data_IF_971706514474
#
_entry.id   IF_971706514474
#
_cell.length_a   1.000
_cell.length_b   1.000
_cell.length_c   1.000
_cell.angle_alpha   90.00
_cell.angle_beta   90.00
_cell.angle_gamma   90.00
#
_symmetry.space_group_name_H-M   'P 1'
#
loop_
_entity.id
_entity.type
_entity.pdbx_description
1 polymer ?
#
# COMPACT_ATOMS: atom_id res chain seq x y z
N UNK A 1 1.16 -33.16 -25.18
CA UNK A 1 2.04 -33.04 -24.79
C UNK A 1 1.17 -31.41 -23.93
N UNK A 2 1.70 -30.55 -23.22
CA UNK A 2 1.38 -29.09 -22.48
C UNK A 2 2.28 -28.01 -23.08
N UNK A 3 2.13 -26.96 -23.42
CA UNK A 3 2.48 -25.64 -24.40
C UNK A 3 3.69 -25.84 -23.70
N UNK A 4 4.50 -26.00 -22.57
CA UNK A 4 5.34 -25.43 -21.41
C UNK A 4 6.72 -26.99 -21.79
N UNK A 5 5.89 -28.32 -21.37
CA UNK A 5 7.03 -29.01 -22.02
C UNK A 5 7.48 -28.16 -23.52
N UNK A 6 6.41 -28.04 -24.73
CA UNK A 6 6.78 -28.14 -25.66
C UNK A 6 8.10 -27.12 -25.95
N UNK A 7 7.66 -26.11 -25.18
CA UNK A 7 8.76 -24.79 -25.23
C UNK A 7 10.11 -25.49 -25.05
N UNK A 8 10.22 -26.04 -23.58
CA UNK A 8 11.87 -26.39 -22.89
C UNK A 8 12.37 -27.54 -23.58
N UNK A 9 11.28 -28.46 -24.17
CA UNK A 9 11.71 -29.49 -25.22
C UNK A 9 13.01 -28.85 -26.61
N UNK A 10 11.89 -27.83 -27.23
CA UNK A 10 12.56 -26.96 -28.17
C UNK A 10 13.83 -26.03 -27.38
N UNK A 11 14.03 -25.50 -26.53
CA UNK A 11 15.15 -24.91 -25.80
C UNK A 11 16.15 -25.67 -25.60
N UNK A 12 16.17 -27.37 -25.05
CA UNK A 12 17.15 -28.25 -25.19
C UNK A 12 17.62 -28.60 -26.63
N UNK A 13 16.94 -28.40 -27.52
CA UNK A 13 17.48 -29.07 -28.55
C UNK A 13 18.22 -27.53 -29.27
N UNK A 14 17.85 -26.28 -29.07
CA UNK A 14 18.01 -25.58 -29.88
C UNK A 14 20.02 -25.02 -29.39
N UNK A 15 20.24 -25.60 -27.80
CA UNK A 15 21.31 -25.61 -26.92
C UNK A 15 22.16 -27.38 -27.49
N UNK A 16 21.58 -27.97 -28.60
CA UNK A 16 22.33 -29.19 -28.93
C UNK A 16 22.22 -30.17 -27.99
N UNK A 17 20.89 -30.41 -26.80
CA UNK A 17 20.45 -31.55 -26.04
C UNK A 17 19.92 -32.57 -26.49
N UNK A 18 19.55 -33.66 -26.24
CA UNK A 18 18.62 -34.72 -26.96
C UNK A 18 17.00 -33.58 -26.38
N UNK A 19 15.78 -34.16 -27.21
CA UNK A 19 14.30 -33.98 -26.99
C UNK A 19 14.42 -35.01 -25.76
N UNK A 20 14.99 -35.83 -25.54
CA UNK A 20 14.92 -36.90 -24.81
C UNK A 20 15.42 -36.26 -23.25
N UNK A 21 16.79 -35.67 -23.20
CA UNK A 21 17.50 -35.40 -21.58
C UNK A 21 15.82 -34.62 -20.94
N UNK A 22 14.87 -33.75 -21.49
CA UNK A 22 13.81 -33.43 -20.62
C UNK A 22 12.95 -34.76 -20.49
N UNK A 23 12.30 -34.81 -18.99
CA UNK A 23 11.72 -35.86 -18.54
C UNK A 23 10.69 -35.50 -18.47
N UNK A 24 9.51 -36.07 -19.57
CA UNK A 24 7.67 -35.36 -19.60
C UNK A 24 7.42 -36.26 -18.50
N UNK A 25 6.82 -35.89 -18.08
CA UNK A 25 5.50 -36.22 -16.90
C UNK A 25 4.42 -37.06 -17.70
N UNK A 26 4.18 -38.41 -17.33
CA UNK A 26 2.73 -39.20 -17.56
C UNK A 26 1.94 -38.78 -16.46
N UNK A 27 2.24 -39.68 -15.47
CA UNK A 27 0.94 -39.27 -14.27
C UNK A 27 1.85 -39.15 -12.84
N UNK A 28 1.22 -38.58 -12.41
CA UNK A 28 1.62 -38.07 -10.85
C UNK A 28 0.38 -38.46 -9.87
N UNK A 29 0.94 -38.96 -8.90
CA UNK A 29 -0.17 -39.28 -7.68
C UNK A 29 0.58 -38.57 -6.24
N UNK A 30 -0.27 -37.52 -5.64
CA UNK A 30 0.69 -37.42 -4.16
C UNK A 30 -0.66 -37.92 -3.26
N UNK A 31 -0.55 -38.37 -2.29
CA UNK A 31 -1.25 -38.40 -1.38
C UNK A 31 -0.40 -37.89 0.00
N UNK A 32 -0.97 -36.99 1.16
CA UNK A 32 -0.77 -36.40 2.13
C UNK A 32 -1.64 -36.57 3.23
N UNK A 33 -1.60 -37.19 4.57
CA UNK A 33 -2.06 -37.13 5.45
C UNK A 33 -1.59 -36.55 7.02
N UNK A 34 -2.17 -35.95 7.73
CA UNK A 34 -1.66 -35.04 8.91
C UNK A 34 -3.10 -35.23 9.98
N UNK A 35 -1.94 -35.22 10.94
CA UNK A 35 -2.82 -35.39 12.01
C UNK A 35 -2.38 -34.35 13.38
N UNK A 36 -2.86 -33.51 13.75
CA UNK A 36 -2.61 -32.44 14.94
C UNK A 36 -2.89 -33.27 15.78
N UNK A 37 -1.84 -32.87 16.68
CA UNK A 37 -2.18 -33.90 18.22
C UNK A 37 -2.98 -32.89 19.38
N UNK A 38 -3.26 -33.20 20.11
CA UNK A 38 -4.21 -32.29 21.22
C UNK A 38 -3.04 -31.99 22.22
N UNK A 39 -3.68 -30.58 22.85
CA UNK A 39 -2.84 -30.08 24.42
C UNK A 39 -1.35 -29.22 23.52
N UNK A 40 -1.51 -28.36 22.31
CA UNK A 40 -0.26 -28.12 21.86
C UNK A 40 0.83 -28.90 21.29
N UNK A 41 0.49 -30.13 21.44
CA UNK A 41 1.89 -31.28 21.07
C UNK A 41 2.39 -30.91 19.96
N UNK A 42 1.37 -30.33 18.75
CA UNK A 42 2.23 -30.43 17.33
C UNK A 42 1.41 -31.21 16.44
N UNK A 43 2.31 -31.67 15.46
CA UNK A 43 1.00 -32.28 14.33
C UNK A 43 2.59 -32.48 13.71
N UNK A 44 1.55 -34.01 13.57
CA UNK A 44 2.19 -35.34 12.28
C UNK A 44 1.88 -35.66 11.14
N UNK A 45 2.82 -35.33 10.04
CA UNK A 45 2.40 -35.67 8.86
C UNK A 45 3.63 -37.17 7.75
N UNK A 46 2.32 -37.69 6.80
CA UNK A 46 3.38 -38.62 5.76
C UNK A 46 2.59 -38.12 4.70
N UNK A 47 3.33 -38.18 4.04
CA UNK A 47 3.39 -37.66 2.78
C UNK A 47 3.77 -38.94 1.47
N UNK A 48 2.89 -39.51 0.39
CA UNK A 48 4.04 -39.86 -0.38
C UNK A 48 3.55 -39.40 -1.72
N UNK A 49 4.45 -39.45 -2.71
CA UNK A 49 4.34 -39.02 -4.31
C UNK A 49 5.06 -40.51 -4.65
N UNK A 50 4.39 -40.31 -5.84
CA UNK A 50 4.55 -41.31 -7.86
C UNK A 50 4.65 -40.84 -8.34
N UNK A 51 5.70 -40.83 -9.57
CA UNK A 51 5.63 -39.85 -10.37
C UNK A 51 6.44 -40.67 -11.63
N UNK A 52 5.76 -40.89 -12.88
CA UNK A 52 5.87 -41.72 -14.13
C UNK A 52 6.37 -40.76 -15.33
N UNK A 53 7.25 -41.03 -16.19
CA UNK A 53 7.47 -40.43 -16.96
C UNK A 53 7.45 -40.80 -18.07
N UNK A 54 7.00 -40.60 -19.51
CA UNK A 54 7.21 -40.89 -20.86
C UNK A 54 7.94 -41.42 -21.68
N UNK A 55 9.43 -40.98 -20.89
CA UNK A 55 10.75 -40.72 -21.70
C UNK A 55 11.71 -41.65 -20.78
N UNK A 56 11.17 -41.86 -19.66
CA UNK A 56 11.96 -42.93 -18.63
C UNK A 56 11.51 -44.05 -18.36
N UNK A 57 11.90 -45.06 -17.72
CA UNK A 57 11.44 -46.39 -17.44
C UNK A 57 11.17 -46.06 -16.25
N UNK A 58 10.64 -46.74 -15.47
CA UNK A 58 10.35 -47.01 -14.01
C UNK A 58 9.71 -45.64 -13.05
N UNK A 59 9.29 -45.82 -12.07
CA UNK A 59 8.97 -44.72 -11.18
C UNK A 59 9.60 -43.57 -10.33
N UNK A 60 9.78 -42.55 -10.19
CA UNK A 60 10.33 -42.09 -8.82
C UNK A 60 9.32 -41.71 -7.55
N UNK A 61 9.50 -42.27 -6.71
CA UNK A 61 8.84 -42.54 -5.48
C UNK A 61 9.80 -41.96 -4.23
N UNK A 62 8.86 -41.18 -3.79
CA UNK A 62 9.18 -39.94 -2.29
C UNK A 62 8.63 -40.61 -1.34
N UNK A 63 8.75 -40.46 -0.15
CA UNK A 63 7.63 -41.24 0.79
C UNK A 63 8.71 -40.25 2.07
N UNK A 64 7.66 -39.53 3.04
CA UNK A 64 7.79 -38.49 3.77
C UNK A 64 7.45 -38.49 5.52
N UNK A 65 8.11 -38.52 6.13
CA UNK A 65 6.81 -38.60 7.76
C UNK A 65 7.62 -37.34 8.38
N UNK A 66 7.04 -36.39 9.16
CA UNK A 66 7.58 -35.34 9.44
C UNK A 66 6.78 -34.97 11.05
N UNK A 67 7.04 -34.18 11.80
CA UNK A 67 6.67 -34.04 12.73
C UNK A 67 7.01 -32.25 13.16
N UNK A 68 6.11 -31.23 13.46
CA UNK A 68 5.93 -30.24 13.48
C UNK A 68 5.26 -29.95 14.84
N UNK A 69 6.08 -28.42 15.63
CA UNK A 69 5.71 -28.03 17.01
C UNK A 69 6.34 -26.60 16.93
N UNK A 70 5.44 -25.99 17.77
CA UNK A 70 6.05 -24.92 18.26
C UNK A 70 5.59 -24.59 19.96
N UNK A 71 6.50 -24.56 20.54
CA UNK A 71 7.10 -24.06 21.77
C UNK A 71 7.43 -22.77 22.00
N UNK A 72 6.33 -21.89 22.96
CA UNK A 72 6.64 -20.49 23.14
C UNK A 72 6.76 -19.79 21.81
N UNK A 73 8.09 -18.93 21.23
CA UNK A 73 8.82 -18.86 20.10
C UNK A 73 9.38 -19.65 19.61
N UNK A 74 9.75 -20.73 19.65
CA UNK A 74 10.61 -21.53 19.07
C UNK A 74 9.75 -22.18 18.32
N UNK A 75 9.84 -22.53 16.95
CA UNK A 75 9.29 -23.90 15.80
C UNK A 75 10.06 -24.41 15.70
N UNK A 76 9.98 -25.89 15.58
CA UNK A 76 11.22 -27.12 15.31
C UNK A 76 10.40 -28.15 14.62
N UNK A 77 11.08 -28.69 13.73
CA UNK A 77 10.48 -29.49 12.83
C UNK A 77 11.76 -30.74 12.50
N UNK A 78 11.10 -31.68 12.53
CA UNK A 78 12.14 -33.46 12.29
C UNK A 78 11.18 -33.47 11.17
N UNK A 79 12.25 -33.87 9.53
CA UNK A 79 11.37 -34.70 8.52
C UNK A 79 12.67 -35.65 8.35
N UNK A 80 12.18 -37.07 7.83
CA UNK A 80 12.70 -38.08 6.99
C UNK A 80 12.01 -38.07 5.97
N UNK A 81 12.71 -38.22 4.70
CA UNK A 81 12.14 -38.46 3.44
C UNK A 81 13.45 -39.62 2.86
N UNK A 82 12.08 -40.66 1.87
CA UNK A 82 13.22 -41.40 1.30
C UNK A 82 12.71 -41.29 -0.34
N UNK A 83 13.43 -40.98 -0.84
CA UNK A 83 13.55 -40.89 -2.21
C UNK A 83 14.02 -42.17 -3.10
N UNK A 84 13.62 -42.82 -3.94
CA UNK A 84 13.87 -43.83 -4.95
C UNK A 84 13.44 -43.58 -6.66
N UNK A 85 15.05 -43.93 -7.17
CA UNK A 85 14.94 -43.35 -8.79
C UNK A 85 15.67 -44.13 -8.99
N UNK A 86 15.09 -44.18 -11.06
CA UNK A 86 15.99 -45.32 -11.27
C UNK A 86 17.45 -45.39 -11.56
N UNK A 87 17.97 -44.17 -10.71
CA UNK A 87 19.60 -44.00 -10.74
C UNK A 87 19.85 -44.02 -9.11
N UNK A 88 19.09 -44.25 -8.39
CA UNK A 88 19.16 -44.37 -6.59
C UNK A 88 18.24 -45.76 -6.15
N UNK A 89 19.14 -46.21 -5.59
CA UNK A 89 18.30 -47.17 -5.38
C UNK A 89 17.54 -46.81 -3.28
N UNK A 90 17.30 -45.57 -3.45
CA UNK A 90 16.50 -45.10 -1.98
C UNK A 90 17.70 -44.58 -1.47
N UNK A 91 17.43 -43.09 -1.59
CA UNK A 91 18.14 -41.77 -0.43
C UNK A 91 17.25 -41.65 0.41
N UNK A 92 18.26 -42.30 1.70
CA UNK A 92 17.37 -41.28 3.12
C UNK A 92 17.45 -40.10 3.43
N UNK A 93 16.76 -39.04 3.53
CA UNK A 93 17.44 -37.81 4.09
C UNK A 93 16.90 -37.36 5.57
N UNK A 94 17.65 -37.14 6.56
CA UNK A 94 17.28 -36.58 7.47
C UNK A 94 17.43 -35.23 8.03
N UNK A 95 16.12 -34.13 8.35
CA UNK A 95 16.15 -32.44 8.53
C UNK A 95 15.59 -32.49 9.73
N UNK A 96 16.22 -31.52 10.28
CA UNK A 96 15.82 -31.03 11.94
C UNK A 96 15.94 -29.54 11.55
N UNK A 97 14.61 -28.71 11.48
CA UNK A 97 14.64 -27.73 11.08
C UNK A 97 14.51 -26.51 12.83
N UNK A 98 14.46 -26.01 12.84
CA UNK A 98 14.49 -24.67 14.01
C UNK A 98 14.73 -23.45 13.86
N UNK A 99 13.47 -22.49 14.20
CA UNK A 99 13.51 -21.38 13.83
C UNK A 99 12.76 -20.73 15.04
N UNK A 100 13.50 -19.30 15.41
CA UNK A 100 13.29 -18.75 16.56
C UNK A 100 12.95 -16.83 16.30
N UNK A 101 12.33 -16.24 16.77
CA UNK A 101 12.44 -14.74 16.75
C UNK A 101 13.82 -14.00 17.38
N UNK A 102 14.68 -13.22 17.35
CA UNK A 102 15.47 -12.56 17.69
C UNK A 102 15.34 -10.94 18.26
N UNK A 103 14.40 -11.28 19.61
CA UNK A 103 14.36 -10.27 20.08
C UNK A 103 13.51 -10.70 21.11
N UNK A 104 12.91 -10.07 22.63
CA UNK A 104 12.18 -10.55 23.49
C UNK A 104 10.69 -9.83 23.24
N UNK A 105 10.31 -8.69 22.16
CA UNK A 105 9.27 -8.85 22.59
C UNK A 105 8.33 -8.77 20.80
N UNK A 106 7.59 -9.25 20.38
CA UNK A 106 7.38 -9.35 19.04
C UNK A 106 6.97 -8.23 18.37
N UNK A 107 8.07 -7.32 17.91
CA UNK A 107 7.40 -6.31 17.21
C UNK A 107 7.39 -6.24 15.60
N UNK A 108 6.64 -5.86 14.88
CA UNK A 108 6.62 -5.73 13.35
C UNK A 108 7.60 -6.28 12.60
N UNK A 109 9.11 -6.10 12.72
CA UNK A 109 10.03 -6.05 12.04
C UNK A 109 11.35 -7.48 13.01
N UNK A 110 10.95 -7.96 13.60
CA UNK A 110 11.66 -8.71 14.58
C UNK A 110 12.13 -9.87 14.06
N UNK A 111 14.05 -10.15 14.01
CA UNK A 111 14.58 -10.75 12.76
C UNK A 111 14.59 -12.02 13.22
N UNK A 112 14.07 -12.94 12.49
CA UNK A 112 14.26 -14.62 12.70
C UNK A 112 15.59 -15.24 12.50
N UNK A 113 15.72 -16.13 13.28
CA UNK A 113 16.96 -17.10 13.25
C UNK A 113 16.36 -18.40 12.35
N UNK A 114 16.74 -19.18 11.71
CA UNK A 114 16.67 -20.83 11.61
C UNK A 114 18.10 -21.32 11.83
N UNK A 115 17.87 -22.61 11.99
CA UNK A 115 19.26 -23.63 12.13
C UNK A 115 18.48 -24.89 11.50
N UNK A 116 19.51 -25.16 10.51
CA UNK A 116 18.73 -26.34 9.93
C UNK A 116 19.79 -27.66 9.23
N UNK A 117 19.98 -28.80 10.22
CA UNK A 117 20.90 -29.56 10.43
C UNK A 117 19.90 -31.18 9.12
N UNK A 118 21.11 -30.93 8.35
CA UNK A 118 20.38 -32.40 7.45
C UNK A 118 21.78 -33.18 7.55
N UNK A 119 21.13 -34.41 7.49
CA UNK A 119 22.29 -36.10 7.60
C UNK A 119 21.15 -36.86 6.15
N UNK A 120 21.93 -37.40 5.52
CA UNK A 120 21.81 -38.25 4.41
C UNK A 120 22.05 -39.90 4.53
N UNK A 121 21.93 -40.82 3.72
CA UNK A 121 21.75 -42.31 4.20
C UNK A 121 23.29 -43.00 3.90
N UNK A 122 24.06 -41.36 3.18
CA UNK A 122 25.62 -42.21 2.60
C UNK A 122 26.61 -41.24 4.27
N UNK A 123 25.96 -40.66 5.15
CA UNK A 123 26.45 -40.34 5.80
C UNK A 123 27.18 -38.59 5.62
N UNK A 124 26.55 -38.03 4.81
CA UNK A 124 26.84 -36.98 4.34
C UNK A 124 25.99 -35.97 5.26
N UNK A 125 26.75 -35.15 6.17
CA UNK A 125 26.30 -34.26 7.03
C UNK A 125 26.28 -32.70 6.02
N UNK A 126 25.31 -31.71 6.48
CA UNK A 126 25.20 -30.26 5.85
C UNK A 126 24.64 -29.65 7.72
N UNK A 127 25.19 -28.40 8.14
CA UNK A 127 24.61 -27.27 8.73
C UNK A 127 24.19 -26.06 8.20
N UNK A 128 23.33 -25.91 8.38
CA UNK A 128 23.17 -24.05 7.96
C UNK A 128 22.51 -23.24 9.18
N UNK A 129 23.04 -22.31 8.93
CA UNK A 129 22.19 -21.39 9.96
C UNK A 129 21.84 -19.94 9.05
N UNK A 130 20.74 -19.18 9.43
CA UNK A 130 20.61 -17.76 8.65
C UNK A 130 19.67 -17.24 9.69
N UNK A 131 19.73 -15.72 9.57
CA UNK A 131 18.87 -15.26 9.69
C UNK A 131 17.90 -13.91 8.54
N UNK A 132 17.07 -13.45 8.79
CA UNK A 132 15.98 -13.27 8.14
C UNK A 132 15.38 -12.27 8.96
N UNK A 133 14.54 -11.11 7.95
CA UNK A 133 13.98 -9.96 8.87
C UNK A 133 13.68 -8.78 7.46
N UNK A 134 12.51 -8.07 8.40
CA UNK A 134 12.14 -6.64 7.18
C UNK A 134 12.39 -5.67 7.45
N UNK A 135 12.33 -4.86 7.11
CA UNK A 135 12.32 -3.55 7.46
C UNK A 135 11.32 -2.65 6.83
N UNK A 136 10.48 -1.00 7.45
CA UNK A 136 10.06 -0.06 7.03
C UNK A 136 8.37 -0.45 7.26
N UNK A 137 7.49 0.43 7.09
CA UNK A 137 6.62 0.45 7.40
C UNK A 137 5.67 -0.81 7.01
N UNK A 138 5.99 -0.66 5.63
CA UNK A 138 5.30 -1.81 4.46
C UNK A 138 6.33 -2.78 4.61
N UNK A 139 6.97 -3.30 4.99
CA UNK A 139 8.12 -4.44 4.69
C UNK A 139 8.66 -4.09 3.40
N UNK A 140 9.25 -2.59 2.97
CA UNK A 140 10.07 -2.02 2.07
C UNK A 140 11.15 -3.11 1.55
N UNK A 141 12.06 -3.36 2.40
CA UNK A 141 13.21 -4.18 2.41
C UNK A 141 12.95 -5.39 3.35
N UNK A 142 13.55 -6.41 2.69
CA UNK A 142 13.63 -7.94 3.16
C UNK A 142 15.11 -8.17 2.97
N UNK A 143 15.66 -9.04 3.78
CA UNK A 143 17.33 -9.87 3.87
C UNK A 143 17.46 -10.68 4.93
N UNK A 144 18.03 -11.18 4.21
CA UNK A 144 18.47 -12.32 4.71
C UNK A 144 20.23 -12.85 4.30
N UNK A 145 20.74 -13.31 5.75
CA UNK A 145 22.60 -13.69 6.22
C UNK A 145 22.09 -15.22 6.19
N UNK A 146 22.46 -16.06 5.47
CA UNK A 146 23.07 -17.22 5.40
C UNK A 146 24.61 -17.77 5.62
N UNK A 147 25.02 -18.97 6.15
CA UNK A 147 26.04 -19.54 6.26
C UNK A 147 25.63 -20.88 6.75
N UNK A 148 26.35 -21.86 5.95
CA UNK A 148 26.19 -23.13 5.14
C UNK A 148 27.68 -23.80 5.71
N UNK A 149 27.65 -24.75 6.06
CA UNK A 149 28.89 -26.00 6.13
C UNK A 149 28.55 -27.38 5.64
N UNK A 150 29.22 -27.71 5.02
CA UNK A 150 28.40 -29.71 4.87
C UNK A 150 30.02 -30.05 4.30
N UNK A 151 29.96 -31.64 4.87
CA UNK A 151 30.88 -32.43 4.76
C UNK A 151 31.49 -32.90 3.35
N UNK A 152 32.24 -33.82 2.62
CA UNK A 152 32.65 -34.37 1.82
C UNK A 152 32.68 -33.58 0.71
N UNK A 153 33.08 -32.78 0.50
CA UNK A 153 33.70 -31.55 -0.76
C UNK A 153 32.46 -30.59 -0.79
N UNK A 154 31.28 -30.46 -0.19
CA UNK A 154 30.36 -29.23 -0.07
C UNK A 154 30.84 -27.96 0.12
N UNK A 155 31.86 -28.05 1.70
CA UNK A 155 32.79 -26.80 1.94
C UNK A 155 32.06 -25.91 2.43
N UNK A 156 32.88 -24.71 3.03
CA UNK A 156 31.82 -24.05 3.59
C UNK A 156 31.58 -22.78 2.86
N UNK A 157 30.32 -22.28 2.66
CA UNK A 157 30.03 -21.14 2.21
C UNK A 157 28.96 -20.17 2.98
N UNK A 158 28.65 -18.92 2.48
CA UNK A 158 28.24 -17.95 3.01
C UNK A 158 27.40 -16.97 1.93
N UNK A 159 25.90 -16.56 2.36
CA UNK A 159 25.47 -15.66 1.45
C UNK A 159 24.69 -14.40 2.12
N UNK A 160 24.58 -12.89 1.68
CA UNK A 160 23.53 -12.01 1.90
C UNK A 160 22.86 -11.82 0.78
N UNK A 161 21.42 -11.78 1.05
CA UNK A 161 20.65 -11.26 0.15
C UNK A 161 20.05 -9.73 0.57
N UNK A 162 19.32 -8.90 -0.28
CA UNK A 162 18.90 -8.04 0.03
C UNK A 162 17.62 -7.18 -1.05
N UNK A 163 16.98 -7.43 -0.59
CA UNK A 163 15.67 -6.63 -1.57
C UNK A 163 14.88 -4.99 -0.96
N UNK A 164 14.82 -4.31 -1.58
CA UNK A 164 14.37 -3.38 -1.27
C UNK A 164 13.36 -2.31 -2.59
N UNK A 165 11.58 -2.36 -1.64
CA UNK A 165 11.09 -1.92 -2.88
C UNK A 165 10.44 -0.58 -2.51
N UNK A 166 11.30 0.43 -3.22
CA UNK A 166 10.58 1.83 -3.77
C UNK A 166 9.64 2.20 -4.12
N UNK A 167 9.07 3.20 -3.70
CA UNK A 167 7.92 4.11 -4.88
C UNK A 167 7.92 3.66 -6.69
N UNK A 168 8.95 3.52 -7.02
CA UNK A 168 9.30 3.90 -8.11
C UNK A 168 9.95 1.92 -9.35
N UNK A 169 10.93 1.65 -8.05
CA UNK A 169 11.91 0.40 -8.35
C UNK A 169 11.68 -0.68 -7.40
N UNK A 170 11.74 -1.91 -7.53
CA UNK A 170 12.33 -3.04 -6.72
C UNK A 170 13.93 -3.27 -7.13
N UNK A 171 14.63 -2.90 -5.81
CA UNK A 171 16.09 -3.37 -6.18
C UNK A 171 16.51 -4.80 -5.68
N UNK A 172 17.13 -5.29 -5.88
CA UNK A 172 17.71 -6.30 -5.61
C UNK A 172 19.09 -6.65 -5.41
N UNK A 173 19.79 -7.13 -4.44
CA UNK A 173 21.31 -7.40 -4.33
C UNK A 173 21.53 -8.42 -3.66
N UNK A 174 22.59 -9.33 -4.16
CA UNK A 174 23.09 -10.82 -3.38
C UNK A 174 24.53 -10.75 -3.56
N UNK A 175 24.87 -11.24 -2.42
CA UNK A 175 26.36 -11.97 -2.27
C UNK A 175 26.37 -13.24 -1.71
N UNK A 176 27.50 -14.20 -2.76
CA UNK A 176 28.08 -15.69 -1.68
C UNK A 176 28.82 -15.76 -2.00
N UNK A 177 29.49 -15.94 -1.42
CA UNK A 177 31.17 -16.73 -1.60
C UNK A 177 31.01 -18.47 -0.91
N UNK A 178 32.01 -19.01 -1.24
CA UNK A 178 32.18 -20.58 -1.12
C UNK A 178 33.51 -20.96 -1.09
N UNK A 179 34.17 -21.73 -1.19
CA UNK A 179 35.81 -21.96 -0.87
C UNK A 179 36.10 -21.81 -2.06
N UNK A 180 35.59 -21.81 -3.34
CA UNK A 180 36.43 -22.37 -4.72
C UNK A 180 35.73 -21.04 -5.02
N UNK A 181 34.41 -20.00 -5.05
CA UNK A 181 33.73 -19.27 -5.58
C UNK A 181 33.43 -18.43 -4.58
N UNK A 182 33.33 -17.11 -5.74
CA UNK A 182 32.49 -15.79 -4.65
C UNK A 182 31.51 -15.12 -6.01
N UNK A 183 30.36 -14.94 -5.51
CA UNK A 183 29.43 -14.01 -6.72
C UNK A 183 28.37 -13.09 -6.12
N UNK A 184 28.18 -11.97 -7.25
CA UNK A 184 27.31 -10.54 -6.75
C UNK A 184 26.41 -11.09 -7.97
N UNK A 185 25.61 -10.60 -6.76
CA UNK A 185 23.89 -10.51 -7.74
C UNK A 185 23.11 -9.21 -7.62
N UNK A 186 23.00 -8.00 -8.80
CA UNK A 186 22.48 -6.98 -8.42
C UNK A 186 21.07 -6.95 -9.84
N UNK A 187 20.09 -6.82 -9.20
CA UNK A 187 18.92 -6.49 -10.05
C UNK A 187 17.98 -5.01 -9.88
N UNK A 188 17.71 -5.06 -10.73
CA UNK A 188 16.77 -3.93 -10.80
C UNK A 188 15.41 -4.37 -11.86
N UNK A 189 14.18 -3.87 -10.86
CA UNK A 189 12.88 -4.41 -11.55
C UNK A 189 11.80 -3.18 -11.48
N UNK A 190 10.55 -3.50 -12.54
CA UNK A 190 9.33 -2.26 -12.50
C UNK A 190 8.63 -1.76 -13.64
N UNK A 191 7.87 -1.37 -13.57
CA UNK A 191 7.14 -0.70 -14.86
C UNK A 191 7.21 0.64 -15.17
N UNK A 192 7.24 1.82 -16.20
CA UNK A 192 7.04 2.73 -16.47
C UNK A 192 5.76 2.53 -17.29
N UNK A 193 4.90 3.52 -17.04
CA UNK A 193 3.72 3.82 -18.01
C UNK A 193 3.83 5.55 -18.18
N UNK A 194 3.90 5.59 -19.79
CA UNK A 194 3.28 6.82 -20.68
C UNK A 194 1.91 6.97 -20.42
N UNK A 195 1.93 8.26 -19.99
CA UNK A 195 0.35 8.90 -20.23
C UNK A 195 0.09 10.67 -20.86
N UNK A 196 -0.74 10.65 -20.98
CA UNK A 196 -1.25 12.15 -20.83
C UNK A 196 -0.87 13.45 -19.99
N UNK A 197 -0.30 12.90 -18.88
CA UNK A 197 0.15 13.72 -17.79
C UNK A 197 1.63 13.26 -17.53
N UNK A 198 2.66 12.51 -18.09
CA UNK A 198 3.91 12.41 -18.20
C UNK A 198 4.00 10.72 -18.12
N UNK A 199 4.89 10.47 -17.49
CA UNK A 199 5.53 9.08 -16.76
C UNK A 199 5.35 8.67 -15.61
N UNK A 200 4.58 7.56 -14.92
CA UNK A 200 4.80 6.73 -13.46
C UNK A 200 5.23 5.97 -13.52
N UNK A 201 5.77 5.69 -12.55
CA UNK A 201 6.78 4.78 -12.16
C UNK A 201 6.04 3.76 -10.63
N UNK A 202 6.24 2.36 -11.27
CA UNK A 202 5.90 1.54 -10.35
C UNK A 202 7.29 0.40 -9.91
N UNK A 203 6.89 0.28 -8.82
CA UNK A 203 7.68 -1.36 -8.22
C UNK A 203 7.48 -2.28 -9.08
N UNK A 204 6.36 -2.77 -9.38
CA UNK A 204 5.34 -3.85 -9.74
C UNK A 204 5.39 -4.43 -11.59
N UNK A 205 5.95 -5.23 -11.60
CA UNK A 205 5.64 -5.90 -13.48
C UNK A 205 4.35 -6.50 -12.91
N UNK A 206 3.89 -6.12 -14.34
CA UNK A 206 2.33 -6.49 -14.36
C UNK A 206 2.27 -6.54 -15.72
N UNK A 207 0.89 -7.59 -16.34
CA UNK A 207 0.17 -6.98 -17.40
C UNK A 207 -0.36 -6.09 -17.53
N UNK A 208 -1.69 -5.91 -16.47
CA UNK A 208 -2.81 -5.19 -16.38
C UNK A 208 -2.88 -4.30 -15.41
N UNK A 209 -2.99 -2.79 -15.70
CA UNK A 209 -2.81 -1.57 -14.52
C UNK A 209 -4.40 -1.40 -14.43
N UNK A 210 -4.45 -0.34 -13.53
CA UNK A 210 -5.11 0.55 -13.17
C UNK A 210 -4.04 2.07 -12.82
N UNK A 211 -4.23 3.25 -13.95
CA UNK A 211 -3.49 4.64 -13.76
C UNK A 211 -4.78 5.52 -13.09
N UNK A 212 -4.39 5.37 -11.71
CA UNK A 212 -5.05 6.64 -10.77
C UNK A 212 -4.69 7.69 -10.91
N UNK A 213 -5.51 8.87 -11.72
CA UNK A 213 -5.15 10.01 -11.18
C UNK A 213 -6.00 10.83 -10.04
N UNK A 214 -5.15 11.35 -9.33
CA UNK A 214 -5.47 11.86 -8.41
C UNK A 214 -4.97 13.48 -7.63
N UNK A 215 -4.91 14.56 -8.13
CA UNK A 215 -4.48 15.77 -8.21
C UNK A 215 -4.39 16.14 -7.50
N UNK A 216 -2.77 16.91 -6.62
CA UNK A 216 -2.87 17.23 -5.27
C UNK A 216 -2.83 16.24 -3.86
N UNK A 217 -3.36 14.71 -4.49
CA UNK A 217 -3.67 13.61 -3.01
C UNK A 217 -2.18 13.08 -2.82
N UNK A 218 -1.34 13.84 -3.10
CA UNK A 218 0.51 13.57 -2.97
C UNK A 218 0.79 12.21 -1.72
N UNK A 219 1.01 11.39 -1.81
CA UNK A 219 1.14 10.29 -0.62
C UNK A 219 -0.20 9.50 -0.55
N UNK A 220 -1.22 10.01 -1.08
CA UNK A 220 -2.41 9.13 -0.86
C UNK A 220 -1.83 7.55 -1.23
N UNK A 221 -2.34 6.92 -0.12
CA UNK A 221 -2.44 5.03 -0.90
C UNK A 221 -3.17 4.93 -1.28
N UNK A 222 -2.77 3.97 -2.68
CA UNK A 222 -4.00 3.57 -3.69
C UNK A 222 -4.05 1.84 -3.90
N UNK A 223 -5.51 1.44 -3.57
CA UNK A 223 -5.50 -0.33 -2.97
C UNK A 223 -4.59 -0.58 -2.03
N UNK A 224 -4.75 -1.98 -1.75
CA UNK A 224 -4.16 -2.96 -1.04
C UNK A 224 -2.46 -3.39 -1.37
N UNK A 225 -1.99 -2.72 -2.28
CA UNK A 225 -0.54 -3.10 -2.87
C UNK A 225 0.39 -1.92 -1.92
N UNK A 226 1.24 -2.84 -1.22
CA UNK A 226 2.46 -2.00 -0.54
C UNK A 226 3.49 -1.28 -1.40
N UNK A 227 3.03 0.51 -1.02
CA UNK A 227 4.37 1.02 -1.59
C UNK A 227 3.63 1.38 -2.78
N UNK A 228 2.06 1.39 -3.33
CA UNK A 228 1.57 1.97 -4.23
C UNK A 228 0.84 3.42 -3.97
N UNK A 229 1.50 4.53 -3.83
CA UNK A 229 1.23 5.54 -3.13
C UNK A 229 0.88 6.67 -4.56
N UNK A 230 0.33 8.00 -4.31
CA UNK A 230 0.14 8.94 -5.29
C UNK A 230 1.53 9.52 -5.68
N UNK A 231 1.91 9.85 -6.59
CA UNK A 231 3.22 10.59 -6.34
C UNK A 231 2.84 12.52 -6.41
N UNK A 232 4.27 12.87 -6.85
CA UNK A 232 4.69 14.28 -6.76
C UNK A 232 3.59 14.90 -8.13
N UNK A 233 2.99 14.62 -9.27
CA UNK A 233 2.04 14.55 -10.14
C UNK A 233 0.61 14.47 -10.38
N UNK A 234 0.32 13.86 -8.95
CA UNK A 234 -1.01 13.20 -9.02
C UNK A 234 -1.32 12.00 -9.06
N UNK A 235 -0.76 10.96 -9.64
CA UNK A 235 -0.82 9.86 -10.77
C UNK A 235 -0.34 8.54 -9.38
N UNK A 236 -0.59 7.28 -9.69
CA UNK A 236 -0.43 6.16 -8.98
C UNK A 236 -0.53 4.70 -10.21
N UNK A 237 0.23 3.72 -10.23
CA UNK A 237 0.10 2.85 -10.82
C UNK A 237 -0.58 1.40 -10.22
N UNK A 238 -1.51 0.56 -9.98
CA UNK A 238 -2.00 -0.16 -9.48
C UNK A 238 -1.97 -1.40 -10.33
N UNK A 239 -1.01 -2.50 -10.08
CA UNK A 239 -0.90 -3.41 -10.77
C UNK A 239 -2.24 -4.74 -10.63
N UNK A 240 -1.58 -5.53 -11.27
CA UNK A 240 -2.20 -7.26 -10.81
C UNK A 240 -3.95 -6.95 -11.11
N UNK A 241 -4.11 -5.90 -11.57
CA UNK A 241 -5.86 -6.08 -12.12
C UNK A 241 -6.21 -7.43 -12.70
N UNK A 242 -7.48 -7.95 -12.20
CA UNK A 242 -7.89 -9.28 -12.71
C UNK A 242 -8.60 -8.46 -14.29
N UNK A 243 -8.17 -9.21 -15.21
CA UNK A 243 -8.71 -9.18 -16.50
C UNK A 243 -10.23 -9.19 -16.67
N UNK A 244 -11.11 -8.75 -17.33
CA UNK A 244 -12.46 -9.00 -17.55
C UNK A 244 -13.55 -9.46 -16.48
N UNK A 245 -12.80 -9.23 -15.07
CA UNK A 245 -13.73 -8.64 -14.23
C UNK A 245 -13.18 -7.56 -13.37
N UNK A 246 -14.83 -6.90 -12.57
CA UNK A 246 -14.52 -6.03 -11.87
C UNK A 246 -13.76 -5.83 -10.49
N UNK A 247 -12.39 -5.28 -10.65
CA UNK A 247 -11.97 -4.51 -9.82
C UNK A 247 -12.31 -3.32 -9.08
N UNK A 248 -11.73 -3.35 -7.45
CA UNK A 248 -12.15 -2.21 -6.93
C UNK A 248 -11.36 -1.49 -6.88
N UNK A 249 -10.73 -0.07 -7.04
CA UNK A 249 -9.56 0.70 -7.07
C UNK A 249 -9.97 1.76 -5.78
N UNK A 250 -9.34 1.95 -4.61
CA UNK A 250 -9.48 2.81 -4.14
C UNK A 250 -8.12 4.00 -3.38
N UNK A 251 -8.88 4.85 -2.86
CA UNK A 251 -7.70 5.92 -2.60
C UNK A 251 -7.83 6.29 -1.15
N UNK A 252 -7.58 6.38 -0.24
CA UNK A 252 -7.08 6.10 0.99
C UNK A 252 -7.22 7.52 1.40
N UNK A 253 -8.52 8.47 1.76
CA UNK A 253 -8.33 9.62 2.50
C UNK A 253 -7.63 9.94 3.58
N UNK A 254 -7.53 9.11 4.41
CA UNK A 254 -6.33 9.34 5.65
C UNK A 254 -5.18 9.37 5.50
N UNK A 255 -4.57 8.73 4.51
CA UNK A 255 -3.25 8.73 4.23
C UNK A 255 -2.86 10.32 3.19
N UNK A 256 -4.34 10.73 2.61
CA UNK A 256 -4.44 11.83 1.53
C UNK A 256 -3.56 13.36 2.21
N UNK A 257 -2.88 14.41 2.22
CA UNK A 257 -2.48 15.32 2.70
C UNK A 257 -3.56 16.00 2.71
N UNK A 258 -3.91 16.89 4.21
CA UNK A 258 -5.35 17.54 4.63
C UNK A 258 -5.72 18.42 3.42
N UNK A 259 -4.76 19.06 3.04
CA UNK A 259 -4.87 19.82 1.77
C UNK A 259 -6.42 19.64 0.19
N UNK A 260 -5.84 18.24 0.20
CA UNK A 260 -6.61 17.45 -0.72
C UNK A 260 -7.74 16.69 0.34
N UNK A 261 -8.69 16.60 -0.70
CA UNK A 261 -10.32 16.26 -0.10
C UNK A 261 -10.84 15.88 -1.47
N UNK A 262 -10.92 13.98 -1.49
CA UNK A 262 -11.37 13.37 -2.78
C UNK A 262 -13.03 13.52 -2.69
N UNK A 263 -13.48 13.41 -4.14
CA UNK A 263 -14.97 13.49 -3.96
C UNK A 263 -15.57 12.04 -3.69
N UNK A 264 -14.61 11.38 -4.62
CA UNK A 264 -14.87 9.78 -4.08
C UNK A 264 -13.76 8.60 -4.05
N UNK A 265 -14.07 8.12 -3.35
CA UNK A 265 -12.59 7.35 -2.41
C UNK A 265 -12.65 5.67 -3.46
N UNK A 266 -13.47 5.30 -3.94
CA UNK A 266 -13.48 3.87 -4.57
C UNK A 266 -13.96 4.22 -6.05
N UNK A 267 -13.62 3.48 -7.38
CA UNK A 267 -13.86 2.95 -8.41
C UNK A 267 -14.14 1.94 -9.09
N UNK A 268 -14.94 1.20 -9.74
CA UNK A 268 -14.99 -0.14 -10.13
C UNK A 268 -14.14 -0.35 -11.57
N UNK A 269 -13.73 -1.06 -12.14
CA UNK A 269 -13.25 -1.12 -13.75
C UNK A 269 -13.45 -2.44 -14.05
N UNK A 270 -13.42 -2.84 -15.07
CA UNK A 270 -13.25 -4.33 -15.47
C UNK A 270 -12.57 -4.00 -17.06
N UNK A 271 -10.90 -3.77 -16.50
CA UNK A 271 -10.09 -4.15 -17.81
C UNK A 271 -9.88 -5.15 -19.01
N UNK A 272 -9.26 -5.20 -20.22
CA UNK A 272 -8.88 -6.35 -21.11
C UNK A 272 -7.13 -6.60 -20.25
N UNK A 273 -7.30 -8.20 -20.80
CA UNK A 273 -5.74 -8.64 -20.61
C UNK A 273 -4.49 -7.32 -20.96
N UNK A 274 -3.75 -6.76 -20.23
CA UNK A 274 -2.80 -6.40 -20.98
C UNK A 274 -3.09 -4.59 -20.97
N UNK A 275 -4.27 -4.42 -20.65
CA UNK A 275 -4.69 -2.82 -20.51
C UNK A 275 -4.23 -2.04 -19.73
N UNK A 276 -4.10 -0.65 -19.58
CA UNK A 276 -3.68 0.39 -18.53
C UNK A 276 -5.00 1.23 -18.66
N UNK A 277 -5.82 1.18 -17.76
CA UNK A 277 -7.00 1.65 -17.66
C UNK A 277 -7.12 2.91 -16.77
N UNK A 278 -7.20 4.23 -17.00
CA UNK A 278 -7.01 5.40 -16.19
C UNK A 278 -8.31 5.80 -15.28
N UNK A 279 -8.12 5.90 -14.16
CA UNK A 279 -8.87 6.63 -13.41
C UNK A 279 -8.91 7.58 -12.81
N UNK A 280 -9.95 8.22 -13.08
CA UNK A 280 -9.98 9.61 -12.53
C UNK A 280 -10.56 10.18 -11.53
N UNK A 281 -9.93 10.33 -10.04
CA UNK A 281 -10.29 11.13 -9.27
C UNK A 281 -10.31 11.84 -8.99
N UNK A 282 -11.80 12.86 -8.76
CA UNK A 282 -11.67 14.46 -8.32
C UNK A 282 -11.40 14.68 -7.22
N UNK A 283 -10.71 15.84 -7.22
CA UNK A 283 -9.64 16.23 -5.37
C UNK A 283 -9.98 17.74 -5.61
N UNK A 284 -10.55 18.52 -4.54
CA UNK A 284 -10.93 19.51 -4.11
C UNK A 284 -9.42 19.67 -3.09
N UNK A 285 -8.72 20.71 -3.42
CA UNK A 285 -7.60 21.04 -2.76
C UNK A 285 -7.39 22.59 -2.29
N UNK A 286 -6.61 22.56 -1.31
CA UNK A 286 -6.79 24.10 -0.84
C UNK A 286 -6.77 24.07 0.94
N UNK A 287 -6.29 24.98 1.71
CA UNK A 287 -5.74 25.17 3.01
C UNK A 287 -8.04 24.72 3.30
N UNK A 288 -8.06 23.91 4.39
CA UNK A 288 -9.49 23.91 5.34
C UNK A 288 -9.57 24.98 6.42
N UNK A 289 -10.59 25.60 6.08
CA UNK A 289 -11.02 26.89 6.87
C UNK A 289 -12.09 26.66 7.36
N UNK A 290 -12.41 27.02 8.99
CA UNK A 290 -13.85 26.91 9.52
C UNK A 290 -13.84 28.02 9.94
N UNK A 291 -14.98 28.83 9.73
CA UNK A 291 -15.03 30.57 9.99
C UNK A 291 -16.46 30.62 10.68
N UNK A 292 -16.62 31.07 12.00
CA UNK A 292 -17.80 31.45 12.51
C UNK A 292 -17.91 33.06 11.83
N UNK A 293 -19.05 32.86 11.18
CA UNK A 293 -19.64 34.27 10.91
C UNK A 293 -21.00 34.55 10.93
N UNK A 294 -21.39 35.66 10.60
CA UNK A 294 -22.64 36.75 11.40
C UNK A 294 -23.12 37.41 10.17
N UNK A 295 -24.11 37.48 9.33
CA UNK A 295 -24.95 38.37 8.33
C UNK A 295 -26.12 39.41 9.50
N UNK A 296 -25.59 40.87 9.83
CA UNK A 296 -26.79 41.60 10.42
C UNK A 296 -26.96 41.41 11.49
N UNK A 297 -25.85 40.63 12.25
CA UNK A 297 -26.06 40.36 13.08
C UNK A 297 -26.45 38.77 13.47
N UNK A 298 -27.07 37.94 12.77
CA UNK A 298 -27.80 36.89 12.66
C UNK A 298 -26.79 35.48 12.16
N UNK A 299 -26.81 34.33 12.39
CA UNK A 299 -25.77 33.47 11.80
C UNK A 299 -25.67 33.54 10.37
N UNK A 300 -25.15 32.95 9.70
CA UNK A 300 -24.98 32.98 8.37
C UNK A 300 -25.88 31.31 7.92
N UNK A 301 -26.80 31.66 7.07
CA UNK A 301 -27.79 30.43 7.10
C UNK A 301 -27.10 29.10 6.75
N UNK A 302 -27.78 28.21 7.34
CA UNK A 302 -27.28 26.60 6.85
C UNK A 302 -27.39 26.35 5.28
N UNK A 303 -26.54 25.95 4.88
CA UNK A 303 -26.67 24.98 3.86
C UNK A 303 -26.47 26.31 2.51
N UNK A 304 -26.03 27.33 2.96
CA UNK A 304 -25.63 28.68 2.52
C UNK A 304 -24.00 27.77 1.44
N UNK A 305 -23.97 28.08 -0.23
CA UNK A 305 -22.83 27.81 -1.09
C UNK A 305 -21.79 28.98 -0.80
N UNK A 306 -20.53 28.22 -0.67
CA UNK A 306 -19.45 29.59 -0.67
C UNK A 306 -18.67 29.11 -1.68
N UNK A 307 -18.56 30.53 -2.64
CA UNK A 307 -17.57 30.42 -3.80
C UNK A 307 -15.82 31.33 -3.54
N UNK A 308 -15.39 30.92 -4.07
CA UNK A 308 -13.85 31.80 -3.51
C UNK A 308 -14.28 32.70 -5.55
N UNK A 309 -13.25 33.90 -5.31
CA UNK A 309 -12.95 34.89 -6.15
C UNK A 309 -12.91 34.82 -7.35
N UNK A 310 -12.92 33.19 -8.05
CA UNK A 310 -12.96 32.84 -9.14
C UNK A 310 -14.25 32.37 -9.68
N UNK A 311 -14.96 32.07 -8.65
CA UNK A 311 -16.53 31.88 -8.82
C UNK A 311 -16.75 30.19 -8.85
N UNK A 312 -15.62 29.42 -8.17
CA UNK A 312 -16.20 28.12 -8.10
C UNK A 312 -16.48 27.55 -6.17
N UNK A 313 -17.61 26.85 -6.39
CA UNK A 313 -17.88 26.15 -5.30
C UNK A 313 -16.34 25.38 -4.39
N UNK A 314 -16.28 26.09 -3.33
CA UNK A 314 -15.35 25.70 -2.30
C UNK A 314 -15.73 25.48 -0.55
N UNK A 315 -17.14 25.31 -0.89
CA UNK A 315 -17.58 25.23 0.72
C UNK A 315 -18.98 25.32 0.67
N UNK A 316 -19.54 25.08 2.12
CA UNK A 316 -20.84 25.47 2.46
C UNK A 316 -20.90 25.90 4.20
N UNK A 317 -21.81 26.10 4.33
CA UNK A 317 -22.22 26.85 5.89
C UNK A 317 -23.02 26.03 6.00
N UNK A 318 -22.71 25.29 7.51
CA UNK A 318 -23.38 24.84 8.58
C UNK A 318 -23.96 25.36 9.62
N UNK A 319 -24.48 24.10 10.82
CA UNK A 319 -25.36 25.48 11.74
C UNK A 319 -24.99 26.08 12.50
N UNK A 320 -25.05 27.21 12.86
CA UNK A 320 -24.75 28.51 13.67
C UNK A 320 -23.56 28.92 12.87
N UNK A 321 -23.79 29.68 12.00
CA UNK A 321 -23.39 30.37 10.67
C UNK A 321 -21.44 29.69 11.05
N UNK A 322 -21.50 28.33 11.15
CA UNK A 322 -20.08 27.99 11.16
C UNK A 322 -20.04 27.54 9.13
N UNK A 323 -19.05 28.08 8.90
CA UNK A 323 -18.71 28.35 7.25
C UNK A 323 -17.64 27.59 6.95
N UNK A 324 -18.09 26.23 6.67
CA UNK A 324 -16.49 25.20 6.02
C UNK A 324 -16.01 25.83 4.24
N UNK A 325 -15.09 26.13 4.30
CA UNK A 325 -14.07 26.02 3.04
C UNK A 325 -12.48 25.46 3.05
N UNK A 326 -12.48 25.08 1.45
CA UNK A 326 -10.85 24.86 1.43
C UNK A 326 -10.72 26.17 0.37
N UNK A 327 -9.27 26.94 0.82
CA UNK A 327 -9.09 28.25 0.14
C UNK A 327 -7.52 27.73 -0.58
N UNK A 328 -7.20 28.45 -1.74
CA UNK A 328 -6.09 28.01 -2.71
C UNK A 328 -4.92 29.02 -2.14
N UNK A 329 -5.58 30.34 -1.52
CA UNK A 329 -4.63 31.48 -1.38
C UNK A 329 -4.27 31.50 -0.10
N UNK A 330 -2.81 32.62 0.35
CA UNK A 330 -2.95 32.63 2.22
C UNK A 330 -3.88 33.95 2.24
N UNK A 331 -4.26 34.81 1.27
CA UNK A 331 -5.47 35.49 1.66
C UNK A 331 -6.64 35.60 1.13
N UNK A 332 -7.91 36.05 0.95
CA UNK A 332 -8.89 36.45 0.14
C UNK A 332 -10.34 37.01 0.57
N UNK A 333 -11.46 36.73 -0.58
CA UNK A 333 -12.72 36.61 0.15
C UNK A 333 -13.15 35.87 -0.87
N UNK A 334 -14.21 35.33 0.44
CA UNK A 334 -15.35 34.52 0.13
C UNK A 334 -16.75 34.77 -0.42
N UNK A 335 -16.86 34.11 -0.77
CA UNK A 335 -18.31 35.15 -1.31
C UNK A 335 -19.94 33.50 -0.76
N UNK A 336 -20.41 34.33 0.03
CA UNK A 336 -21.39 33.00 0.45
C UNK A 336 -22.53 33.52 0.14
N UNK A 337 -23.87 32.24 -0.31
CA UNK A 337 -24.66 32.67 -1.01
C UNK A 337 -25.92 31.52 -0.79
N UNK A 338 -27.25 32.19 -0.02
CA UNK A 338 -28.76 31.39 0.39
C UNK A 338 -29.49 31.70 -0.91
N UNK A 339 -29.28 32.71 -1.86
CA UNK A 339 -30.69 32.55 -2.54
C UNK A 339 -29.96 33.77 -3.66
N UNK A 340 -30.64 33.77 -4.60
CA UNK A 340 -30.39 34.37 -5.67
C UNK A 340 -30.26 36.02 -6.17
N UNK A 341 -30.95 37.10 -5.25
CA UNK A 341 -30.87 38.20 -5.18
C UNK A 341 -29.38 38.58 -4.37
N UNK A 342 -29.17 39.83 -4.65
CA UNK A 342 -28.13 40.69 -4.25
C UNK A 342 -28.04 40.62 -2.95
N UNK A 343 -28.86 40.68 -1.95
CA UNK A 343 -29.85 40.64 -0.76
C UNK A 343 -29.10 39.25 -0.06
N UNK A 344 -29.29 38.14 -0.91
CA UNK A 344 -28.87 36.63 -0.18
C UNK A 344 -27.68 36.44 -0.30
N UNK A 345 -26.72 37.21 -0.16
CA UNK A 345 -25.52 36.81 -0.32
C UNK A 345 -24.57 37.39 0.50
N UNK A 346 -23.61 37.49 0.89
CA UNK A 346 -22.43 38.44 1.91
C UNK A 346 -21.10 38.03 1.92
N UNK A 347 -20.17 38.54 1.96
CA UNK A 347 -18.49 38.51 1.56
C UNK A 347 -17.69 38.11 3.02
N UNK A 348 -17.04 37.22 3.05
CA UNK A 348 -16.06 37.01 4.08
C UNK A 348 -14.30 37.09 4.09
N UNK A 349 -13.89 37.94 3.97
CA UNK A 349 -12.58 37.73 4.10
C UNK A 349 -11.63 37.44 5.06
N UNK A 350 -10.83 36.25 4.81
CA UNK A 350 -9.73 35.52 5.35
C UNK A 350 -8.38 36.00 5.50
N UNK A 351 -7.19 35.79 6.09
CA UNK A 351 -6.24 35.50 6.07
C UNK A 351 -5.77 34.28 6.46
N UNK A 352 -5.17 33.41 6.45
CA UNK A 352 -4.54 32.39 6.65
C UNK A 352 -2.88 32.90 7.47
N UNK A 353 -3.29 31.78 9.11
CA UNK A 353 -1.98 31.84 9.97
C UNK A 353 -0.78 31.22 8.82
N UNK A 354 0.45 31.86 9.35
CA UNK A 354 1.74 31.05 9.04
C UNK A 354 1.83 29.86 9.41
N UNK A 355 1.78 28.45 8.83
CA UNK A 355 2.14 27.36 9.54
C UNK A 355 3.54 26.56 9.35
N UNK A 356 4.18 26.35 10.77
CA UNK A 356 5.67 25.87 10.69
C UNK A 356 5.52 24.95 9.44
N UNK A 357 6.62 25.03 8.87
CA UNK A 357 7.36 23.27 7.95
C UNK A 357 6.82 21.94 8.85
N UNK A 358 5.96 21.32 8.05
CA UNK A 358 6.62 19.67 8.92
C UNK A 358 5.15 20.13 9.95
N UNK A 359 4.25 20.92 10.61
CA UNK A 359 3.29 20.31 10.87
C UNK A 359 1.77 20.04 10.08
N UNK A 360 1.22 18.73 10.02
CA UNK A 360 0.06 18.40 9.60
C UNK A 360 -0.90 19.81 9.41
N UNK A 361 -1.20 20.45 8.05
CA UNK A 361 -1.63 20.78 8.40
C UNK A 361 -2.94 21.14 9.23
N UNK A 362 -3.73 21.61 10.25
CA UNK A 362 -4.70 21.45 11.09
C UNK A 362 -5.73 22.63 9.97
N UNK A 363 -7.02 22.33 10.46
CA UNK A 363 -8.27 23.15 9.69
C UNK A 363 -7.65 24.40 10.84
N UNK A 364 -7.44 25.51 9.72
CA UNK A 364 -8.08 26.76 10.77
C UNK A 364 -9.02 27.55 10.86
N UNK A 365 -9.15 28.36 12.19
CA UNK A 365 -10.50 28.97 12.59
C UNK A 365 -10.23 30.13 13.15
N UNK A 366 -11.50 31.03 12.35
CA UNK A 366 -11.55 32.29 12.30
C UNK A 366 -12.63 32.58 12.88
N UNK A 367 -12.88 33.76 13.24
CA UNK A 367 -14.29 34.72 13.76
C UNK A 367 -13.87 35.67 12.68
N UNK A 368 -15.29 35.77 11.78
CA UNK A 368 -15.14 37.21 10.88
C UNK A 368 -16.42 37.25 10.36
N UNK A 369 -17.04 38.89 10.77
CA UNK A 369 -18.11 39.04 10.27
C UNK A 369 -18.47 38.65 8.53
N UNK A 370 -19.84 38.25 7.91
CA UNK A 370 -19.90 38.19 6.65
C UNK A 370 -20.87 40.06 6.15
N UNK A 371 -19.55 40.83 5.48
CA UNK A 371 -20.55 42.04 5.04
C UNK A 371 -21.21 41.70 3.77
N UNK A 372 -22.31 42.87 3.82
CA UNK A 372 -22.84 42.80 2.07
C UNK A 372 -21.71 43.30 1.29
N UNK A 373 -22.26 42.62 0.16
CA UNK A 373 -21.62 43.38 -1.22
C UNK A 373 -21.52 44.84 -1.63
N UNK A 374 -20.13 45.32 -1.63
CA UNK A 374 -19.82 46.73 -2.04
C UNK A 374 -20.50 47.25 -2.99
N UNK A 375 -22.23 48.11 -2.71
CA UNK A 375 -22.79 48.44 -3.77
C UNK A 375 -24.38 48.57 -2.95
N UNK A 376 -24.31 47.17 -1.90
CA UNK A 376 -25.80 47.62 -1.19
C UNK A 376 -25.72 48.53 0.05
N UNK A 377 -26.30 49.60 -0.65
CA UNK A 377 -26.33 50.95 0.88
C UNK A 377 -26.85 50.34 1.98
N UNK A 378 -27.04 50.14 2.99
CA UNK A 378 -27.79 49.72 4.51
C UNK A 378 -28.74 51.24 4.45
N UNK A 379 -29.99 51.10 4.16
CA UNK A 379 -30.86 51.79 4.56
C UNK A 379 -30.89 51.78 5.98
N UNK A 380 -30.01 52.14 6.86
CA UNK A 380 -30.65 51.82 8.18
C UNK A 380 -31.10 53.29 8.66
N UNK A 381 -32.73 53.87 8.50
CA UNK A 381 -33.00 55.07 9.12
C UNK A 381 -32.70 55.53 10.31
N UNK A 382 -32.09 56.48 10.66
CA UNK A 382 -32.37 57.14 11.92
C UNK A 382 -33.35 56.83 12.39
N UNK A 383 -33.83 56.53 13.33
CA UNK A 383 -34.79 56.68 14.68
C UNK A 383 -34.71 57.97 15.00
N UNK A 384 -35.15 59.25 14.60
CA UNK A 384 -35.71 60.84 14.92
C UNK A 384 -36.09 60.52 16.38
N UNK A 385 -35.79 60.77 17.38
CA UNK A 385 -35.97 60.93 18.63
C UNK A 385 -36.28 62.55 18.24
N UNK A 386 -37.93 62.50 18.31
CA UNK A 386 -38.39 63.97 18.26
C UNK A 386 -38.62 64.52 19.86
N UNK A 387 -37.79 65.32 20.35
CA UNK A 387 -37.53 65.88 21.46
C UNK A 387 -38.82 67.16 21.73
N UNK A 388 -39.74 67.16 22.02
CA UNK A 388 -40.92 67.82 22.24
C UNK A 388 -40.82 68.62 23.49
N UNK A 389 -39.93 69.80 23.53
CA UNK A 389 -40.16 70.67 24.57
C UNK A 389 -41.24 71.58 24.44
N UNK A 390 -42.57 71.50 25.35
CA UNK A 390 -43.33 72.14 25.58
C UNK A 390 -42.88 72.61 27.40
N UNK A 391 -43.20 74.15 27.23
CA UNK A 391 -42.79 75.06 28.02
C UNK A 391 -44.01 74.85 28.90
N UNK A 392 -43.43 74.94 30.53
CA UNK A 392 -44.39 75.65 31.25
C UNK A 392 -43.66 76.68 32.42
N UNK A 393 -44.09 77.43 31.87
CA UNK A 393 -43.51 78.92 32.81
C UNK A 393 -44.42 78.76 34.31
N UNK A 394 -43.53 79.63 35.12
CA UNK A 394 -43.88 80.21 36.21
C UNK A 394 -44.83 79.69 37.01
N UNK A 395 -44.42 80.19 38.85
CA UNK A 395 -44.94 81.27 39.62
C UNK A 395 -44.08 80.84 41.10
N UNK A 396 -43.83 81.92 41.65
CA UNK A 396 -43.40 82.69 42.65
C UNK A 396 -43.26 81.89 43.79
N UNK A 397 -42.69 82.47 44.55
CA UNK A 397 -42.42 82.89 46.04
C UNK A 397 -41.94 82.03 47.21
N UNK A 398 -41.41 83.05 47.87
CA UNK A 398 -41.22 82.61 49.56
C UNK A 398 -39.83 82.26 50.07
#
# INVERSE_FOLDING_TARGET
MDFQTAMLTRDAVDRGESPDSILRMKNQFVATVSQGLDDGWGQFYLSGSLQDYWNKSGSDKQFQVGYNNSYKSLTYGLTVSRTYSEQNEGQTNYLLTMSFPLGGNFEQHTPHAHIDLTRDSNGHDGQQVGVSGSLGDYNQMNYSVTAMNGDQGQGTSGSFNADYRSQVASVSGGYSVGDDYSSVSLGATGTIIGHSGGLTFTPYTSDTFALVEAKGARGAAVSSYPGVFVDGRGYAAVPYLDPYQFNDITVDPKTAPVNAELENTSQKVAPYLGAVVKLTYKTNTGTPVLIASQYQGEPVPFGAVVFDAEGNQVGSAGQGGLVYARVGNNQGQLTVKWGESVGMQCLISYLLMPQAEGQRQSIQRFDTPCLPPSGVASSSSPLQLSTDRRRQAALTAG
#
